data_IF_563032268471
#
_entry.id   IF_563032268471
#
_cell.length_a   1.000
_cell.length_b   1.000
_cell.length_c   1.000
_cell.angle_alpha   90.00
_cell.angle_beta   90.00
_cell.angle_gamma   90.00
#
_symmetry.space_group_name_H-M   'P 1'
#
loop_
_entity.id
_entity.type
_entity.pdbx_description
1 polymer ?
#
# COMPACT_ATOMS: atom_id res chain seq x y z
N UNK A 1 -3.92 -2.05 -19.86
CA UNK A 1 -2.51 -2.30 -20.70
C UNK A 1 -3.34 -2.90 -22.29
N UNK A 2 -4.37 -3.85 -22.46
CA UNK A 2 -4.69 -4.45 -23.35
C UNK A 2 -5.89 -4.07 -24.43
N UNK A 3 -6.55 -2.76 -23.69
CA UNK A 3 -7.45 -2.18 -24.18
C UNK A 3 -7.59 -0.88 -25.30
N UNK A 4 -6.12 -0.58 -25.65
CA UNK A 4 -5.89 -0.08 -27.03
C UNK A 4 -5.26 -1.12 -27.90
N UNK A 5 -5.07 -0.90 -29.41
CA UNK A 5 -3.94 -1.68 -29.68
C UNK A 5 -3.10 -1.15 -30.04
N UNK A 6 -2.44 0.02 -29.69
CA UNK A 6 -1.16 0.54 -29.57
C UNK A 6 -0.55 0.34 -28.10
N UNK A 7 -1.29 0.43 -27.45
CA UNK A 7 -1.05 0.44 -25.85
C UNK A 7 -0.45 -1.34 -26.03
N UNK A 8 -1.54 -1.84 -26.00
CA UNK A 8 -1.21 -3.49 -26.38
C UNK A 8 0.18 -3.92 -26.83
N UNK A 9 0.26 -3.11 -28.39
CA UNK A 9 1.94 -3.28 -28.63
C UNK A 9 3.04 -2.95 -28.27
N UNK A 10 2.87 -1.82 -27.70
CA UNK A 10 3.59 -1.13 -26.85
C UNK A 10 3.75 -1.98 -25.35
N UNK A 11 2.90 -2.36 -24.68
CA UNK A 11 3.14 -3.41 -23.49
C UNK A 11 3.40 -4.91 -23.99
N UNK A 12 3.52 -5.35 -25.11
CA UNK A 12 4.53 -6.59 -25.75
C UNK A 12 5.75 -6.20 -25.98
N UNK A 13 6.30 -5.19 -26.62
CA UNK A 13 7.20 -4.98 -26.87
C UNK A 13 8.09 -4.13 -25.70
N UNK A 14 7.93 -3.95 -24.10
CA UNK A 14 8.44 -3.78 -22.89
C UNK A 14 8.48 -4.94 -22.18
N UNK A 15 7.49 -6.29 -22.31
CA UNK A 15 7.92 -7.62 -22.08
C UNK A 15 9.12 -8.12 -22.82
N UNK A 16 8.93 -8.19 -24.37
CA UNK A 16 10.02 -8.86 -24.86
C UNK A 16 11.57 -8.52 -24.68
N UNK A 17 11.50 -6.90 -24.66
CA UNK A 17 12.68 -6.09 -24.75
C UNK A 17 13.14 -6.56 -23.20
N UNK A 18 12.50 -6.48 -22.22
CA UNK A 18 12.64 -6.57 -20.89
C UNK A 18 13.28 -8.00 -20.74
N UNK A 19 12.64 -9.34 -21.27
CA UNK A 19 13.07 -10.49 -21.41
C UNK A 19 13.84 -10.43 -22.00
N UNK A 20 14.25 -10.28 -23.23
CA UNK A 20 15.63 -10.32 -24.17
C UNK A 20 16.83 -9.54 -23.06
N UNK A 21 16.77 -8.43 -22.73
CA UNK A 21 17.39 -7.50 -21.51
C UNK A 21 17.74 -8.67 -20.51
N UNK A 22 17.34 -8.83 -20.20
CA UNK A 22 17.39 -9.92 -18.90
C UNK A 22 17.85 -11.08 -19.06
N UNK A 23 18.02 -12.01 -20.12
CA UNK A 23 18.57 -12.93 -20.49
C UNK A 23 19.82 -13.08 -20.87
N UNK A 24 20.50 -11.99 -21.64
CA UNK A 24 21.51 -11.54 -22.55
C UNK A 24 22.48 -10.67 -21.42
N UNK A 25 21.79 -9.89 -20.56
CA UNK A 25 22.49 -9.02 -19.28
C UNK A 25 21.57 -9.43 -18.13
N UNK A 26 21.96 -10.45 -17.58
CA UNK A 26 21.38 -10.28 -15.90
C UNK A 26 21.73 -9.43 -15.05
N UNK A 27 20.93 -8.76 -13.80
CA UNK A 27 20.93 -7.50 -13.77
C UNK A 27 22.94 -8.37 -12.27
N UNK A 28 23.65 -7.09 -11.91
CA UNK A 28 24.56 -7.87 -11.06
C UNK A 28 23.78 -8.07 -9.64
N UNK A 29 24.38 -8.95 -9.11
CA UNK A 29 24.61 -9.06 -7.61
C UNK A 29 24.49 -7.78 -6.62
N UNK A 30 23.91 -7.11 -5.55
CA UNK A 30 24.37 -6.08 -4.98
C UNK A 30 25.81 -5.79 -4.46
N UNK A 31 26.83 -4.51 -4.87
CA UNK A 31 27.99 -4.71 -4.84
C UNK A 31 29.46 -5.11 -3.55
N UNK A 32 27.99 -5.39 -2.21
CA UNK A 32 28.65 -5.66 -0.75
C UNK A 32 28.00 -6.59 -0.01
N UNK A 33 28.57 -8.03 0.45
CA UNK A 33 27.47 -8.35 1.45
C UNK A 33 27.12 -7.74 2.51
N UNK A 34 27.58 -6.73 2.91
CA UNK A 34 26.83 -5.82 3.70
C UNK A 34 25.33 -5.19 2.90
N UNK A 35 24.81 -5.01 1.97
CA UNK A 35 23.31 -4.56 1.64
C UNK A 35 23.07 -6.17 1.36
N UNK A 36 23.10 -6.87 1.82
CA UNK A 36 22.32 -8.59 1.96
C UNK A 36 22.00 -7.94 3.42
N UNK A 37 23.02 -8.33 4.41
CA UNK A 37 22.48 -8.11 5.90
C UNK A 37 21.79 -6.74 6.41
N UNK A 38 22.30 -5.67 5.31
CA UNK A 38 20.77 -4.78 5.40
C UNK A 38 19.31 -5.21 5.09
N UNK A 39 19.10 -5.16 4.43
CA UNK A 39 18.06 -6.38 3.40
C UNK A 39 17.10 -7.35 4.71
N UNK A 40 18.28 -8.39 5.42
CA UNK A 40 18.43 -8.68 6.55
C UNK A 40 17.36 -8.44 7.48
N UNK A 41 17.87 -7.08 7.96
CA UNK A 41 17.81 -5.85 9.25
C UNK A 41 16.46 -5.67 8.71
N UNK A 42 16.27 -5.00 7.86
CA UNK A 42 14.95 -4.44 7.11
C UNK A 42 14.00 -5.23 6.88
N UNK A 43 14.09 -6.30 6.76
CA UNK A 43 12.87 -7.43 6.19
C UNK A 43 12.40 -8.06 7.66
N UNK A 44 13.47 -8.39 9.03
CA UNK A 44 12.80 -9.09 10.31
C UNK A 44 11.90 -7.19 10.85
N UNK A 45 13.08 -6.04 11.06
CA UNK A 45 11.82 -5.34 11.13
C UNK A 45 10.20 -5.01 10.72
N UNK A 46 10.59 -4.96 9.55
CA UNK A 46 9.23 -4.92 8.89
C UNK A 46 8.27 -5.49 8.94
N UNK A 47 8.58 -7.22 9.27
CA UNK A 47 7.34 -8.07 9.42
C UNK A 47 7.19 -8.00 10.83
N UNK A 48 7.87 -7.34 11.72
CA UNK A 48 7.76 -6.98 13.16
C UNK A 48 6.69 -6.15 12.90
N UNK A 49 6.87 -5.11 12.73
CA UNK A 49 5.88 -4.23 12.70
C UNK A 49 4.85 -4.40 11.77
N UNK A 50 4.48 -5.01 10.91
CA UNK A 50 3.37 -5.11 9.99
C UNK A 50 2.58 -6.80 11.13
N UNK A 51 3.72 -7.79 11.41
CA UNK A 51 2.23 -8.82 12.56
C UNK A 51 2.44 -7.96 13.72
N UNK A 52 3.05 -7.24 14.53
CA UNK A 52 2.16 -6.44 15.88
C UNK A 52 1.16 -5.96 15.41
N UNK A 53 1.61 -5.14 14.27
CA UNK A 53 -0.40 -4.60 13.64
C UNK A 53 -0.97 -4.92 13.36
N UNK A 54 -1.10 -6.16 12.56
CA UNK A 54 -1.96 -7.02 11.93
C UNK A 54 -2.30 -8.19 12.43
N UNK A 55 -1.61 -8.32 13.35
CA UNK A 55 -2.20 -10.00 13.75
C UNK A 55 -2.10 -9.72 15.22
N UNK A 56 -0.95 -9.27 16.03
CA UNK A 56 -1.20 -8.95 17.47
C UNK A 56 -2.15 -8.05 18.44
N UNK A 57 -2.42 -6.56 17.60
CA UNK A 57 -3.30 -5.81 17.84
C UNK A 57 -4.84 -6.34 18.04
N UNK A 58 -5.27 -6.34 18.92
CA UNK A 58 -6.50 -6.77 19.38
C UNK A 58 -7.67 -6.07 18.64
N UNK A 59 -7.36 -4.74 18.61
CA UNK A 59 -8.09 -4.03 17.87
C UNK A 59 -7.99 -3.57 16.43
N UNK A 60 -7.25 -4.01 15.81
CA UNK A 60 -7.11 -3.65 14.55
C UNK A 60 -7.58 -4.43 13.83
N UNK A 61 -8.60 -5.80 13.82
CA UNK A 61 -9.43 -6.32 13.07
C UNK A 61 -10.48 -5.83 13.33
N UNK A 62 -10.93 -5.27 14.61
CA UNK A 62 -12.77 -4.35 14.69
C UNK A 62 -12.18 -2.85 13.77
N UNK A 63 -11.14 -2.30 13.37
CA UNK A 63 -10.59 -1.00 12.79
C UNK A 63 -10.94 -1.29 11.60
N UNK A 64 -10.19 -2.36 10.96
CA UNK A 64 -10.39 -2.78 9.05
C UNK A 64 -11.88 -3.10 9.01
N UNK A 65 -12.63 -3.43 9.51
CA UNK A 65 -14.18 -3.92 9.39
C UNK A 65 -15.12 -2.44 9.62
N UNK A 66 -14.59 -1.20 10.43
CA UNK A 66 -14.88 -0.34 10.29
C UNK A 66 -14.51 0.91 9.61
N UNK A 67 -13.28 0.57 9.13
CA UNK A 67 -12.20 1.99 8.20
C UNK A 67 -12.48 1.42 6.49
N UNK A 68 -12.77 0.25 6.37
CA UNK A 68 -12.74 -0.34 5.29
C UNK A 68 -14.12 -0.73 4.83
N UNK A 69 -14.88 -0.73 3.23
CA UNK A 69 -15.88 -1.24 2.59
C UNK A 69 -15.91 -2.80 2.79
N UNK A 70 -15.03 -3.29 3.67
CA UNK A 70 -14.55 -4.74 3.56
C UNK A 70 -15.96 -6.11 3.57
N UNK A 71 -16.76 -5.40 4.50
CA UNK A 71 -17.95 -6.71 4.69
C UNK A 71 -19.44 -6.37 3.69
N UNK A 72 -19.07 -4.73 2.90
CA UNK A 72 -20.64 -4.80 1.84
C UNK A 72 -19.46 -5.49 0.64
N UNK A 73 -18.17 -4.70 0.40
CA UNK A 73 -17.90 -5.85 -0.64
C UNK A 73 -17.77 -7.42 -1.23
N UNK A 74 -17.95 -7.78 0.21
CA UNK A 74 -18.47 -9.62 0.17
C UNK A 74 -19.99 -9.80 -0.13
N UNK A 75 -20.82 -8.84 -0.49
CA UNK A 75 -22.64 -8.42 -0.63
C UNK A 75 -22.41 -8.16 -2.10
N UNK A 76 -21.78 -7.73 -2.51
CA UNK A 76 -21.11 -7.06 -3.77
C UNK A 76 -20.88 -8.11 -4.66
N UNK A 77 -21.98 -7.93 -6.44
CA UNK A 77 -22.38 -9.12 -7.32
C UNK A 77 -20.59 -8.40 -8.03
N UNK A 78 -19.57 -7.79 -7.22
CA UNK A 78 -18.34 -7.34 -8.13
C UNK A 78 -16.98 -8.79 -8.39
N UNK A 79 -17.03 -9.33 -7.41
CA UNK A 79 -16.21 -10.54 -7.43
C UNK A 79 -17.10 -12.26 -7.41
N UNK A 80 -16.57 -12.80 -8.81
CA UNK A 80 -16.61 -14.17 -9.29
C UNK A 80 -16.68 -15.50 -7.88
N UNK A 81 -15.80 -14.96 -6.55
CA UNK A 81 -15.02 -16.01 -6.00
C UNK A 81 -15.84 -15.07 -4.36
N UNK A 82 -15.64 -16.47 -3.42
CA UNK A 82 -15.88 -15.52 -2.05
C UNK A 82 -14.83 -14.77 -1.36
N UNK A 83 -14.99 -13.86 -0.72
CA UNK A 83 -13.84 -13.08 0.00
C UNK A 83 -13.06 -14.24 0.62
N UNK A 84 -13.57 -14.88 1.46
CA UNK A 84 -13.08 -15.80 2.66
C UNK A 84 -13.03 -17.07 2.45
N UNK A 85 -11.74 -17.85 2.84
CA UNK A 85 -11.67 -19.24 2.46
C UNK A 85 -12.76 -20.26 3.54
N UNK A 86 -12.56 -19.51 4.94
CA UNK A 86 -13.71 -20.14 5.99
C UNK A 86 -14.30 -19.19 6.36
N UNK A 87 -15.59 -19.36 7.52
CA UNK A 87 -16.56 -18.84 8.03
C UNK A 87 -15.94 -18.01 9.26
N UNK A 88 -14.39 -18.34 9.67
CA UNK A 88 -13.79 -17.44 10.77
C UNK A 88 -13.23 -16.10 10.73
N UNK A 89 -13.51 -15.48 11.72
CA UNK A 89 -13.62 -13.99 11.99
C UNK A 89 -11.90 -13.46 11.64
N UNK A 90 -10.63 -13.86 11.66
CA UNK A 90 -9.74 -13.30 11.42
C UNK A 90 -9.10 -13.46 10.08
N UNK A 91 -7.76 -12.25 9.91
CA UNK A 91 -7.39 -11.35 8.97
C UNK A 91 -6.85 -12.76 8.33
N UNK A 92 -6.28 -14.03 9.00
CA UNK A 92 -5.61 -15.02 8.34
C UNK A 92 -6.22 -15.90 7.18
N UNK A 93 -7.95 -15.81 7.17
CA UNK A 93 -8.35 -16.45 6.34
C UNK A 93 -9.08 -15.46 5.26
N UNK A 94 -8.50 -14.32 5.14
CA UNK A 94 -8.80 -12.90 4.35
C UNK A 94 -8.42 -13.43 3.14
N UNK A 95 -8.41 -13.69 1.79
CA UNK A 95 -8.20 -14.02 0.39
C UNK A 95 -7.44 -12.41 0.32
N UNK A 96 -5.76 -12.33 -0.52
CA UNK A 96 -5.17 -11.28 -1.11
C UNK A 96 -5.80 -10.37 -1.90
N UNK A 97 -6.41 -10.50 -2.64
CA UNK A 97 -7.48 -9.54 -3.43
C UNK A 97 -8.89 -8.71 -2.50
N UNK A 98 -9.39 -9.42 -2.01
CA UNK A 98 -10.50 -8.82 -0.67
C UNK A 98 -9.47 -7.88 0.39
N UNK A 99 -8.17 -8.58 0.99
CA UNK A 99 -7.16 -7.58 1.18
C UNK A 99 -6.92 -6.19 1.01
N UNK A 100 -6.10 -6.57 -0.16
CA UNK A 100 -5.85 -5.21 -0.69
C UNK A 100 -6.80 -3.98 -1.49
N UNK A 101 -7.77 -4.86 -2.05
CA UNK A 101 -9.19 -3.95 -2.68
C UNK A 101 -9.49 -3.35 -1.23
N UNK A 102 -10.47 -3.71 -0.41
CA UNK A 102 -10.71 -3.15 0.75
C UNK A 102 -9.80 -1.87 1.02
N UNK A 103 -8.69 -1.88 1.66
CA UNK A 103 -7.98 -0.60 1.34
C UNK A 103 -7.32 0.27 0.47
N UNK A 104 -7.69 -0.35 -0.83
CA UNK A 104 -7.55 0.41 -1.99
C UNK A 104 -8.83 1.84 -2.28
N UNK A 105 -9.89 1.22 -1.90
CA UNK A 105 -11.05 1.83 -1.48
C UNK A 105 -10.84 3.17 -0.61
N UNK A 106 -10.07 2.81 0.89
CA UNK A 106 -10.15 4.28 1.39
C UNK A 106 -9.04 4.77 1.28
N UNK A 107 -8.47 4.88 0.38
CA UNK A 107 -7.26 5.43 -0.33
C UNK A 107 -5.97 5.71 0.51
N UNK A 108 -6.07 4.45 1.36
CA UNK A 108 -5.60 3.98 2.42
C UNK A 108 -4.14 3.16 1.83
N UNK A 109 -4.52 2.48 1.43
CA UNK A 109 -3.20 1.25 0.62
C UNK A 109 -2.98 0.62 1.49
N UNK A 110 -3.05 0.85 2.96
CA UNK A 110 -1.64 -0.46 4.02
C UNK A 110 -1.51 -1.44 3.68
N UNK A 111 -1.67 -2.46 3.21
CA UNK A 111 -1.08 -3.13 2.55
C UNK A 111 0.13 -3.41 1.52
N UNK A 112 0.39 -2.48 1.14
CA UNK A 112 1.54 -2.20 0.14
C UNK A 112 2.82 -1.36 0.71
N UNK A 113 2.32 -0.56 2.01
CA UNK A 113 3.70 -0.19 3.21
C UNK A 113 3.61 -0.23 4.15
N UNK A 114 2.84 -1.09 4.63
CA UNK A 114 2.82 -1.48 6.19
C UNK A 114 4.20 -2.13 6.40
N UNK A 115 5.01 -1.70 7.72
CA UNK A 115 6.28 -2.24 7.87
C UNK A 115 7.48 -1.44 7.29
N UNK A 116 7.28 -1.15 6.04
CA UNK A 116 8.26 -0.09 5.16
C UNK A 116 9.34 0.95 5.68
N UNK A 117 7.88 1.84 6.40
CA UNK A 117 8.71 2.34 7.02
C UNK A 117 9.33 2.32 8.44
N UNK A 118 8.86 1.85 9.22
CA UNK A 118 9.83 1.23 10.54
C UNK A 118 11.11 0.37 10.03
N UNK A 119 11.44 -0.65 8.62
CA UNK A 119 12.10 -0.65 8.23
C UNK A 119 13.35 -0.35 7.89
N UNK A 120 12.96 0.99 7.16
CA UNK A 120 13.80 1.75 6.45
C UNK A 120 14.66 2.59 7.63
N UNK A 121 13.69 3.36 8.59
CA UNK A 121 13.79 4.33 9.72
C UNK A 121 14.87 3.54 10.57
N UNK A 122 14.52 1.86 11.16
CA UNK A 122 15.35 0.91 11.59
C UNK A 122 16.66 1.09 11.18
N UNK A 123 17.42 0.60 9.87
CA UNK A 123 18.89 0.79 9.13
C UNK A 123 18.98 1.99 9.40
N UNK A 124 18.56 3.39 8.97
CA UNK A 124 18.79 4.68 8.76
C UNK A 124 19.07 5.30 10.16
N UNK A 125 18.47 4.95 11.13
CA UNK A 125 18.90 5.54 12.95
C UNK A 125 20.39 4.62 13.26
N UNK A 126 20.69 3.54 12.40
CA UNK A 126 21.92 2.81 12.82
C UNK A 126 23.02 3.52 11.91
N UNK A 127 22.81 4.80 11.37
CA UNK A 127 24.07 5.15 10.40
C UNK A 127 24.13 4.66 8.99
N UNK A 128 22.92 3.76 8.93
CA UNK A 128 23.09 3.17 7.47
C UNK A 128 22.52 3.96 5.73
N UNK A 129 22.12 5.20 6.59
CA UNK A 129 21.35 5.66 5.05
C UNK A 129 21.89 6.05 3.92
N UNK A 130 23.42 6.31 4.09
CA UNK A 130 24.19 6.04 2.64
C UNK A 130 23.94 4.66 2.19
N UNK A 131 24.10 3.88 2.40
CA UNK A 131 23.90 2.78 1.92
C UNK A 131 22.92 2.32 1.40
N UNK A 132 22.10 2.65 2.09
CA UNK A 132 20.35 2.76 1.45
C UNK A 132 20.59 3.62 -0.14
N UNK A 133 20.52 4.67 -0.02
CA UNK A 133 21.10 5.61 -0.75
C UNK A 133 21.54 4.88 -2.29
N UNK A 134 23.20 4.52 -1.53
CA UNK A 134 23.96 3.25 -2.55
C UNK A 134 22.64 2.28 -3.28
N UNK A 135 22.10 1.55 -2.46
CA UNK A 135 21.53 0.20 -2.62
C UNK A 135 20.38 1.03 -3.73
N UNK A 136 19.68 2.07 -3.61
CA UNK A 136 18.99 2.79 -4.70
C UNK A 136 19.50 2.86 -6.05
N UNK A 137 20.38 3.46 -6.03
CA UNK A 137 20.97 3.94 -6.94
C UNK A 137 21.80 2.95 -7.92
N UNK A 138 22.45 1.77 -7.23
CA UNK A 138 22.96 0.89 -8.02
C UNK A 138 22.91 -0.77 -7.91
N UNK A 139 21.66 -1.04 -6.85
CA UNK A 139 21.12 -2.18 -7.11
C UNK A 139 19.67 -2.28 -7.67
N UNK A 140 19.71 -3.08 -8.51
CA UNK A 140 17.96 -2.91 -9.54
C UNK A 140 17.24 -3.75 -8.65
N UNK A 141 17.09 -4.47 -7.90
CA UNK A 141 16.19 -5.06 -6.96
C UNK A 141 15.76 -4.06 -6.17
N UNK A 142 16.38 -3.43 -5.05
CA UNK A 142 16.39 -1.95 -4.17
C UNK A 142 15.61 -1.25 -5.02
N UNK A 143 16.28 -0.51 -6.28
CA UNK A 143 15.57 0.89 -7.11
C UNK A 143 14.02 -0.04 -7.47
N UNK A 144 14.18 -0.78 -7.88
CA UNK A 144 12.65 -1.66 -8.32
C UNK A 144 11.38 -1.69 -7.20
N UNK A 145 11.87 -1.65 -6.27
CA UNK A 145 10.86 -2.10 -4.89
C UNK A 145 10.81 -0.84 -4.34
N UNK A 146 11.52 0.12 -4.03
CA UNK A 146 11.19 0.90 -3.52
C UNK A 146 10.41 1.80 -4.47
N UNK A 147 10.70 2.49 -6.24
CA UNK A 147 9.68 2.76 -6.71
C UNK A 147 8.44 2.27 -6.92
N UNK A 148 7.86 1.03 -7.01
CA UNK A 148 6.63 0.32 -6.85
C UNK A 148 6.42 1.07 -5.16
N UNK A 149 6.61 1.00 -4.18
CA UNK A 149 6.84 1.37 -2.68
C UNK A 149 6.19 2.87 -2.64
N UNK A 150 6.98 3.67 -3.69
CA UNK A 150 7.03 5.45 -3.98
C UNK A 150 5.99 5.34 -4.62
N UNK A 151 5.33 5.04 -5.55
CA UNK A 151 4.15 4.77 -5.98
C UNK A 151 2.69 4.26 -5.77
N UNK A 152 2.80 3.51 -5.22
CA UNK A 152 1.49 3.26 -4.02
C UNK A 152 1.17 4.12 -2.98
N UNK A 153 2.46 5.11 -2.27
CA UNK A 153 2.32 5.97 -1.67
C UNK A 153 1.86 7.34 -1.87
N UNK A 154 1.93 7.77 -3.40
CA UNK A 154 1.22 8.13 -4.16
C UNK A 154 0.26 8.45 -4.47
N UNK A 155 -0.77 7.29 -4.50
CA UNK A 155 -1.88 7.34 -4.73
C UNK A 155 -2.93 7.53 -3.31
N UNK A 156 -2.08 7.09 -2.00
CA UNK A 156 -2.51 7.29 -0.90
C UNK A 156 -2.94 8.66 -0.54
N UNK A 157 -4.34 8.78 0.14
CA UNK A 157 -4.31 10.21 0.65
C UNK A 157 -4.89 10.15 1.71
N UNK A 158 -4.32 10.44 3.25
CA UNK A 158 -4.08 11.04 4.21
C UNK A 158 -5.60 11.38 4.95
N UNK A 159 -5.81 12.02 4.07
CA UNK A 159 -6.78 13.35 4.27
C UNK A 159 -8.75 12.08 4.16
N UNK A 160 -8.38 11.54 2.98
CA UNK A 160 -9.77 11.06 2.24
C UNK A 160 -9.58 9.24 3.46
N UNK A 161 -8.65 9.10 3.73
CA UNK A 161 -8.40 7.70 5.24
C UNK A 161 -8.84 8.54 6.58
N UNK A 162 -8.36 9.61 6.67
CA UNK A 162 -9.16 10.33 7.99
C UNK A 162 -10.51 10.60 7.97
N UNK A 163 -11.46 11.05 6.66
CA UNK A 163 -12.63 10.90 6.98
C UNK A 163 -13.25 9.73 6.89
N UNK A 164 -13.17 8.13 6.45
CA UNK A 164 -13.24 7.19 6.75
C UNK A 164 -13.56 6.75 8.31
N UNK A 165 -12.04 7.08 8.83
CA UNK A 165 -12.34 7.01 10.44
C UNK A 165 -13.32 8.04 10.82
N UNK A 166 -13.03 9.41 10.93
CA UNK A 166 -14.06 10.19 11.62
C UNK A 166 -15.55 9.59 11.43
N UNK A 167 -15.88 9.55 10.31
CA UNK A 167 -17.38 9.26 10.07
C UNK A 167 -17.53 7.93 10.69
N UNK A 168 -16.96 6.65 9.99
CA UNK A 168 -17.32 5.03 10.18
C UNK A 168 -16.62 4.67 11.24
N UNK A 169 -15.78 5.00 11.73
CA UNK A 169 -15.06 4.59 13.04
C UNK A 169 -15.29 4.96 14.76
N UNK A 170 -15.65 3.84 15.17
CA UNK A 170 -15.64 3.82 16.66
C UNK A 170 -14.70 4.90 17.61
N UNK A 171 -14.75 5.53 18.19
CA UNK A 171 -14.27 6.62 19.03
C UNK A 171 -13.26 5.76 20.06
N UNK A 172 -13.59 4.56 20.34
CA UNK A 172 -12.46 3.93 21.12
C UNK A 172 -11.44 2.65 20.24
N UNK A 173 -11.52 3.38 18.82
CA UNK A 173 -10.83 2.68 17.71
C UNK A 173 -10.19 3.83 17.02
N UNK A 174 -10.33 5.02 16.85
CA UNK A 174 -9.98 6.21 16.30
C UNK A 174 -8.33 6.01 16.35
N UNK A 175 -7.68 5.91 17.62
CA UNK A 175 -6.26 6.22 17.78
C UNK A 175 -5.95 4.95 16.44
N UNK A 176 -5.88 3.82 16.91
CA UNK A 176 -5.46 2.76 15.86
C UNK A 176 -5.23 3.43 14.22
N UNK A 177 -6.08 4.08 13.69
CA UNK A 177 -6.21 4.48 12.42
C UNK A 177 -5.39 6.04 12.61
N UNK A 178 -5.06 6.42 13.87
CA UNK A 178 -4.21 7.80 13.93
C UNK A 178 -2.43 7.62 14.06
N UNK A 179 -2.41 6.44 14.47
CA UNK A 179 -0.99 5.65 14.64
C UNK A 179 -0.73 5.27 13.05
N UNK A 180 -1.93 4.45 12.71
CA UNK A 180 -1.10 3.90 11.09
C UNK A 180 -1.31 5.02 10.13
N UNK A 181 -1.61 6.68 10.46
CA UNK A 181 -1.68 7.74 9.63
C UNK A 181 -0.16 8.21 10.08
N UNK A 182 -0.19 7.98 10.83
CA UNK A 182 1.53 8.60 11.52
C UNK A 182 2.85 7.61 10.81
N UNK A 183 2.04 6.57 10.75
CA UNK A 183 3.09 5.11 10.08
C UNK A 183 3.21 5.66 8.80
N UNK A 184 2.16 5.60 7.85
CA UNK A 184 2.56 6.59 6.32
C UNK A 184 3.11 7.52 6.26
N UNK A 185 3.23 8.22 7.01
CA UNK A 185 3.92 9.88 6.82
C UNK A 185 5.00 9.56 7.14
N UNK A 186 5.15 8.42 8.31
CA UNK A 186 7.46 8.28 8.45
C UNK A 186 7.85 7.09 7.38
N UNK A 187 6.86 6.12 7.01
CA UNK A 187 7.23 5.67 5.46
C UNK A 187 7.76 6.56 4.71
N UNK A 188 6.39 7.43 3.90
CA UNK A 188 6.92 8.95 3.12
C UNK A 188 8.34 9.08 2.98
N UNK A 189 8.63 9.41 4.54
CA UNK A 189 9.52 10.79 4.60
C UNK A 189 10.93 9.40 4.43
N UNK A 190 11.11 8.23 5.34
CA UNK A 190 12.16 7.45 5.15
C UNK A 190 12.47 6.75 3.53
N UNK A 191 11.20 6.67 2.96
CA UNK A 191 11.49 6.62 0.83
C UNK A 191 12.42 7.17 0.23
N UNK A 192 11.75 8.39 0.68
CA UNK A 192 12.19 9.92 -0.03
C UNK A 192 13.21 10.52 0.83
N UNK A 193 13.78 9.91 1.95
CA UNK A 193 15.66 10.02 2.13
C UNK A 193 16.17 9.07 1.57
N UNK A 194 15.54 7.63 1.09
CA UNK A 194 16.58 6.99 0.28
C UNK A 194 16.46 6.80 -0.82
N UNK A 195 15.13 7.44 -1.64
CA UNK A 195 15.69 7.93 -3.02
C UNK A 195 16.19 8.42 -3.31
N UNK A 196 16.21 9.76 -2.52
CA UNK A 196 16.90 11.10 -2.59
C UNK A 196 15.87 12.36 -3.51
N UNK A 197 14.55 11.66 -3.25
CA UNK A 197 13.37 12.70 -3.97
C UNK A 197 13.21 13.37 -2.88
N UNK A 198 13.07 15.32 -3.58
CA UNK A 198 12.14 15.85 -2.39
C UNK A 198 10.82 15.57 -2.45
N UNK A 199 9.58 15.11 -3.11
CA UNK A 199 8.73 14.68 -3.33
C UNK A 199 8.41 12.87 -3.41
N UNK A 200 7.15 12.67 -3.18
CA UNK A 200 7.06 11.36 -3.81
C UNK A 200 6.55 11.26 -5.65
N UNK A 201 7.39 9.96 -6.32
CA UNK A 201 7.09 10.13 -7.56
C UNK A 201 8.12 11.55 -8.23
N UNK A 202 8.81 11.95 -7.75
CA UNK A 202 9.73 13.05 -8.78
C UNK A 202 10.90 12.36 -10.03
N UNK A 203 10.85 11.11 -9.59
CA UNK A 203 11.78 10.19 -10.70
C UNK A 203 10.77 9.80 -11.40
N UNK A 204 9.33 10.29 -11.57
CA UNK A 204 8.25 9.47 -12.40
C UNK A 204 7.35 10.63 -12.71
N UNK A 205 7.42 11.82 -13.36
CA UNK A 205 7.03 12.92 -13.30
C UNK A 205 5.33 12.28 -14.44
N UNK A 206 5.45 11.86 -15.44
CA UNK A 206 4.56 11.30 -16.26
C UNK A 206 3.93 10.53 -15.60
N UNK A 207 3.84 9.77 -14.85
CA UNK A 207 3.36 8.86 -13.71
C UNK A 207 2.14 9.48 -13.13
N UNK A 208 3.08 10.92 -12.06
CA UNK A 208 2.54 11.79 -11.07
C UNK A 208 1.67 12.31 -11.64
N UNK A 209 1.86 12.91 -12.77
CA UNK A 209 0.27 13.80 -13.62
C UNK A 209 -0.65 12.80 -13.71
N UNK A 210 -0.53 11.29 -14.28
CA UNK A 210 -1.37 10.52 -14.43
C UNK A 210 -2.06 10.43 -13.33
N UNK A 211 -1.33 10.54 -12.12
CA UNK A 211 -2.17 10.16 -10.63
C UNK A 211 -2.90 11.40 -10.70
N UNK A 212 -2.66 12.65 -10.52
CA UNK A 212 -3.45 13.74 -9.74
C UNK A 212 -4.18 14.00 -10.53
N UNK A 213 -4.14 13.86 -12.14
CA UNK A 213 -5.64 14.18 -12.99
C UNK A 213 -6.83 13.15 -12.51
N UNK A 214 -6.62 12.31 -12.09
CA UNK A 214 -7.77 11.54 -11.40
C UNK A 214 -8.20 11.79 -10.13
N UNK A 215 -7.50 12.65 -9.34
CA UNK A 215 -8.19 13.32 -7.86
C UNK A 215 -9.41 13.72 -7.73
N UNK A 216 -9.41 14.75 -8.86
CA UNK A 216 -10.97 15.46 -8.72
C UNK A 216 -11.84 14.48 -9.11
N UNK A 217 -11.92 13.54 -9.56
CA UNK A 217 -12.55 12.14 -9.94
C UNK A 217 -13.29 11.14 -8.71
N UNK A 218 -11.55 11.25 -8.07
CA UNK A 218 -11.92 9.92 -7.20
C UNK A 218 -11.87 10.33 -6.01
N UNK A 219 -11.99 11.96 -5.13
CA UNK A 219 -12.14 12.32 -4.36
C UNK A 219 -13.69 12.44 -3.88
N UNK A 220 -14.39 12.85 -5.13
CA UNK A 220 -16.25 12.92 -4.56
C UNK A 220 -16.28 11.65 -4.29
N UNK A 221 -16.06 10.33 -5.22
CA UNK A 221 -16.41 9.19 -5.16
C UNK A 221 -16.39 8.73 -3.83
N UNK A 222 -15.02 8.89 -3.15
CA UNK A 222 -15.07 8.21 -2.04
C UNK A 222 -15.53 9.19 -0.68
N UNK A 223 -16.04 10.71 -0.76
CA UNK A 223 -16.60 11.32 -0.08
C UNK A 223 -18.22 10.84 0.04
N UNK A 224 -19.14 10.37 -1.25
CA UNK A 224 -19.75 9.76 -1.42
C UNK A 224 -20.21 8.44 -0.94
N UNK A 225 -19.03 7.51 -0.86
CA UNK A 225 -18.72 6.07 -0.27
C UNK A 225 -18.88 6.22 1.08
N UNK A 226 -18.08 7.43 1.73
CA UNK A 226 -18.50 7.42 3.80
C UNK A 226 -19.65 7.32 3.59
N UNK A 227 -20.30 8.34 3.05
CA UNK A 227 -21.96 8.82 3.01
C UNK A 227 -22.80 7.53 3.36
N UNK A 228 -22.67 6.96 1.92
CA UNK A 228 -23.35 5.41 1.52
C UNK A 228 -23.08 4.81 2.89
N UNK A 229 -21.63 4.06 2.81
CA UNK A 229 -21.84 3.45 3.91
C UNK A 229 -22.16 3.53 5.56
N UNK A 230 -22.11 4.85 5.93
CA UNK A 230 -22.62 5.28 7.02
C UNK A 230 -24.05 5.43 7.28
N UNK A 231 -24.75 5.51 6.33
CA UNK A 231 -26.30 5.82 5.93
C UNK A 231 -26.50 3.60 5.95
N UNK A 232 -25.69 3.16 5.29
CA UNK A 232 -26.10 1.21 5.34
C UNK A 232 -25.96 1.00 6.78
N UNK A 233 -25.24 1.25 7.57
CA UNK A 233 -24.45 1.03 8.60
C UNK A 233 -24.88 1.34 9.55
N UNK A 234 -26.09 2.62 9.83
CA UNK A 234 -26.99 2.83 10.25
C UNK A 234 -28.72 2.50 9.97
N UNK A 235 -28.81 1.73 8.69
CA UNK A 235 -29.83 1.76 9.00
C UNK A 235 -30.32 0.05 9.33
N UNK A 236 -31.85 0.32 10.53
CA UNK A 236 -31.83 -0.22 10.63
C UNK A 236 -32.63 -1.76 10.18
N UNK A 237 -32.89 -1.74 9.29
CA UNK A 237 -33.75 -2.30 7.98
C UNK A 237 -32.76 -2.72 7.07
N UNK A 238 -31.37 -2.36 7.54
CA UNK A 238 -30.67 -3.33 6.79
C UNK A 238 -30.25 -4.90 7.89
N UNK A 239 -30.98 -6.16 7.18
CA UNK A 239 -30.47 -7.51 7.88
C UNK A 239 -28.87 -8.23 7.61
N UNK A 240 -28.62 -7.15 5.98
CA UNK A 240 -27.71 -7.95 5.64
C UNK A 240 -25.60 -8.02 5.88
N UNK A 241 -25.19 -6.67 6.81
CA UNK A 241 -24.27 -6.41 7.22
C UNK A 241 -24.42 -6.84 8.48
#
# INVERSE_FOLDING_TARGET
KFGLPQIAVRQLEIYTTAVLLATMRPPLPPREEKWRNLMEEISKISCQSYRSTVYENPEFLGYFHEATPQAELGYLNIGSRPSRRKSSKGIGHLRAIPWVFAWTQTRFVLPAWLGVGAGLKGVCEKGNADDLRAMYREWPFFQSTLDLIEMVLGKADIHIAKLYDDVLVSESRRDVGAQLRIELKTTQMYVTVVSGHEKPLEGNRSLRKLIENRLPYLNPINMLQVEILRRLRCDDDNHKL
#
